data_IF_542403193037
#
_entry.id   IF_542403193037
#
_cell.length_a   1.000
_cell.length_b   1.000
_cell.length_c   1.000
_cell.angle_alpha   90.00
_cell.angle_beta   90.00
_cell.angle_gamma   90.00
#
_symmetry.space_group_name_H-M   'P 1'
#
loop_
_entity.id
_entity.type
_entity.pdbx_description
1 polymer ?
#
# COMPACT_ATOMS: atom_id res chain seq x y z
N UNK A 1 -43.41 -64.52 -5.65
CA UNK A 1 -42.67 -64.19 -4.55
C UNK A 1 -41.82 -63.00 -5.02
N UNK A 2 -41.87 -62.28 -4.82
CA UNK A 2 -40.76 -60.84 -4.96
C UNK A 2 -40.42 -60.38 -6.28
N UNK A 3 -40.45 -59.15 -6.60
CA UNK A 3 -39.86 -58.31 -7.43
C UNK A 3 -38.59 -57.44 -6.46
N UNK A 4 -37.72 -57.66 -7.34
CA UNK A 4 -36.59 -56.80 -6.85
C UNK A 4 -35.61 -55.80 -7.99
N UNK A 5 -36.48 -54.58 -7.75
CA UNK A 5 -36.08 -53.56 -8.44
C UNK A 5 -35.15 -52.85 -8.11
N UNK A 6 -33.80 -52.63 -8.53
CA UNK A 6 -33.33 -51.61 -8.33
C UNK A 6 -32.94 -50.01 -8.00
N UNK A 7 -33.26 -49.57 -7.41
CA UNK A 7 -33.36 -48.61 -7.27
C UNK A 7 -32.00 -47.52 -8.22
N UNK A 8 -32.74 -46.58 -9.14
CA UNK A 8 -31.32 -45.77 -9.43
C UNK A 8 -31.31 -44.58 -8.91
N UNK A 9 -29.65 -44.53 -8.58
CA UNK A 9 -29.11 -43.67 -7.83
C UNK A 9 -29.46 -42.12 -8.47
N UNK A 10 -29.65 -40.81 -7.87
CA UNK A 10 -29.82 -39.67 -8.89
C UNK A 10 -28.66 -39.16 -9.44
N UNK A 11 -28.76 -39.03 -11.01
CA UNK A 11 -27.26 -38.79 -11.89
C UNK A 11 -26.76 -37.54 -11.22
N UNK A 12 -25.75 -37.59 -11.25
CA UNK A 12 -24.76 -36.53 -11.33
C UNK A 12 -25.10 -35.21 -12.24
N UNK A 13 -25.46 -34.09 -11.76
CA UNK A 13 -25.71 -32.98 -13.00
C UNK A 13 -24.94 -32.69 -14.04
N UNK A 14 -25.24 -32.66 -15.12
CA UNK A 14 -24.79 -32.53 -16.63
C UNK A 14 -23.43 -31.49 -16.24
N UNK A 15 -22.17 -31.54 -16.55
CA UNK A 15 -20.73 -30.94 -16.12
C UNK A 15 -21.11 -28.98 -16.52
N UNK A 16 -22.10 -28.74 -17.54
CA UNK A 16 -21.74 -27.44 -17.75
C UNK A 16 -22.60 -26.48 -17.19
N UNK A 17 -23.84 -27.28 -16.49
CA UNK A 17 -24.87 -26.79 -15.04
C UNK A 17 -23.85 -26.34 -14.18
N UNK A 18 -22.82 -27.56 -13.53
CA UNK A 18 -22.26 -27.65 -12.72
C UNK A 18 -21.28 -25.74 -12.47
N UNK A 19 -20.38 -25.83 -13.93
CA UNK A 19 -19.63 -24.55 -14.00
C UNK A 19 -20.21 -23.64 -13.98
N UNK A 20 -21.36 -23.60 -14.83
CA UNK A 20 -22.55 -22.50 -14.40
C UNK A 20 -23.02 -21.92 -13.23
N UNK A 21 -23.39 -22.58 -12.25
CA UNK A 21 -23.11 -22.53 -10.94
C UNK A 21 -22.28 -21.40 -9.87
N UNK A 22 -20.76 -22.56 -10.10
CA UNK A 22 -19.90 -21.68 -10.17
C UNK A 22 -19.04 -20.43 -10.52
N UNK A 23 -19.66 -20.30 -11.54
CA UNK A 23 -19.25 -19.12 -12.77
C UNK A 23 -20.39 -17.94 -11.97
N UNK A 24 -21.38 -18.26 -11.33
CA UNK A 24 -22.33 -17.71 -10.86
C UNK A 24 -21.94 -17.03 -9.52
N UNK A 25 -21.20 -17.60 -9.00
CA UNK A 25 -20.53 -17.50 -7.46
C UNK A 25 -19.88 -16.46 -7.54
N UNK A 26 -19.11 -17.30 -8.40
CA UNK A 26 -17.81 -16.14 -8.87
C UNK A 26 -17.74 -14.78 -9.22
N UNK A 27 -18.74 -14.66 -10.16
CA UNK A 27 -19.51 -13.50 -10.32
C UNK A 27 -19.87 -12.12 -9.52
N UNK A 28 -20.97 -13.31 -8.36
CA UNK A 28 -21.15 -12.58 -7.57
C UNK A 28 -20.21 -11.88 -6.25
N UNK A 29 -19.35 -12.73 -6.15
CA UNK A 29 -17.78 -12.78 -5.11
C UNK A 29 -17.18 -11.25 -5.53
N UNK A 30 -16.69 -11.30 -7.12
CA UNK A 30 -16.20 -10.41 -7.71
C UNK A 30 -16.78 -8.95 -7.97
N UNK A 31 -18.19 -9.13 -7.82
CA UNK A 31 -19.11 -7.88 -7.70
C UNK A 31 -19.04 -7.53 -6.41
N UNK A 32 -19.13 -8.16 -5.39
CA UNK A 32 -18.78 -8.11 -3.92
C UNK A 32 -17.59 -6.94 -3.89
N UNK A 33 -16.86 -7.65 -4.77
CA UNK A 33 -15.41 -7.06 -4.17
C UNK A 33 -15.50 -5.75 -5.04
N UNK A 34 -15.75 -5.34 -6.16
CA UNK A 34 -15.57 -4.00 -6.96
C UNK A 34 -16.76 -3.30 -6.09
N UNK A 35 -17.88 -3.25 -5.36
CA UNK A 35 -18.35 -2.51 -4.90
C UNK A 35 -17.98 -2.27 -3.75
N UNK A 36 -17.02 -3.27 -2.57
CA UNK A 36 -16.32 -2.89 -1.66
C UNK A 36 -15.10 -1.88 -1.99
N UNK A 37 -14.46 -2.10 -3.53
CA UNK A 37 -13.82 -0.86 -3.78
C UNK A 37 -14.40 0.40 -3.95
N UNK A 38 -15.21 0.69 -4.86
CA UNK A 38 -16.14 1.61 -4.74
C UNK A 38 -16.58 2.37 -3.40
N UNK A 39 -17.08 1.51 -2.31
CA UNK A 39 -17.58 1.87 -1.17
C UNK A 39 -16.50 2.47 -0.13
N UNK A 40 -15.13 2.34 -0.38
CA UNK A 40 -13.85 2.46 0.99
C UNK A 40 -13.50 3.63 0.26
N UNK A 41 -12.82 3.72 -1.17
CA UNK A 41 -11.91 4.72 -1.68
C UNK A 41 -12.43 5.83 -1.29
N UNK A 42 -14.09 6.68 -1.50
CA UNK A 42 -14.11 7.91 -1.09
C UNK A 42 -13.97 7.94 0.78
N UNK A 43 -14.03 6.63 1.42
CA UNK A 43 -14.20 7.18 2.71
C UNK A 43 -12.65 7.10 2.93
N UNK A 44 -11.47 6.24 2.17
CA UNK A 44 -10.41 6.11 2.57
C UNK A 44 -9.41 7.76 2.08
N UNK A 45 -10.16 8.40 1.17
CA UNK A 45 -9.60 9.75 0.36
C UNK A 45 -9.60 10.68 1.48
N UNK A 46 -11.28 11.00 2.10
CA UNK A 46 -11.30 12.13 2.62
C UNK A 46 -10.74 11.41 4.57
N UNK A 47 -10.37 10.59 4.65
CA UNK A 47 -9.85 10.08 5.94
C UNK A 47 -8.08 10.74 6.01
N UNK A 48 -7.56 9.91 4.59
CA UNK A 48 -6.23 10.44 4.51
C UNK A 48 -6.17 11.82 4.11
N UNK A 49 -6.71 12.43 3.85
CA UNK A 49 -6.92 14.01 3.11
C UNK A 49 -6.81 14.69 4.30
N UNK A 50 -8.07 14.58 5.15
CA UNK A 50 -7.93 15.21 6.43
C UNK A 50 -7.55 15.08 7.91
N UNK A 51 -6.70 13.79 7.30
CA UNK A 51 -5.92 13.34 8.61
C UNK A 51 -4.39 12.80 8.53
N UNK A 52 -4.21 12.21 8.06
CA UNK A 52 -2.96 11.35 7.42
C UNK A 52 -1.83 12.66 7.25
N UNK A 53 -2.68 12.99 5.84
CA UNK A 53 -1.85 14.08 5.10
C UNK A 53 -1.03 15.11 6.07
N UNK A 54 -2.06 15.89 6.80
CA UNK A 54 -1.21 17.20 7.60
C UNK A 54 -0.53 16.31 8.71
N UNK A 55 -0.71 15.50 9.17
CA UNK A 55 -0.02 14.34 10.12
C UNK A 55 1.57 14.36 9.45
N UNK A 56 1.57 14.01 8.09
CA UNK A 56 3.06 13.81 7.51
C UNK A 56 3.62 14.55 7.26
N UNK A 57 2.95 16.09 7.14
CA UNK A 57 3.33 17.58 6.60
C UNK A 57 3.77 17.72 8.23
N UNK A 58 3.26 17.68 9.11
CA UNK A 58 3.57 18.36 10.65
C UNK A 58 4.72 17.25 10.61
N UNK A 59 4.92 16.01 10.44
CA UNK A 59 6.08 15.08 11.28
C UNK A 59 7.42 15.66 10.28
N UNK A 60 7.30 15.99 8.89
CA UNK A 60 8.82 16.75 8.12
C UNK A 60 8.88 17.68 8.68
N UNK A 61 7.92 18.70 9.05
CA UNK A 61 8.32 19.76 9.90
C UNK A 61 9.31 19.68 11.30
N UNK A 62 8.44 18.88 11.98
CA UNK A 62 9.11 18.33 12.98
C UNK A 62 10.56 17.88 12.98
N UNK A 63 10.96 16.76 12.12
CA UNK A 63 12.30 16.44 11.57
C UNK A 63 13.14 17.58 11.17
N UNK A 64 12.73 18.51 10.10
CA UNK A 64 13.26 19.54 10.12
C UNK A 64 13.76 20.32 10.99
N UNK A 65 13.20 20.88 12.18
CA UNK A 65 13.24 21.30 12.98
C UNK A 65 14.26 20.89 13.99
N UNK A 66 14.08 19.30 14.58
CA UNK A 66 15.18 18.84 15.11
C UNK A 66 16.44 18.65 14.02
N UNK A 67 16.67 18.20 13.11
CA UNK A 67 17.64 19.08 11.93
C UNK A 67 18.44 19.96 12.73
N UNK A 68 18.06 21.23 12.48
CA UNK A 68 18.08 22.38 12.86
C UNK A 68 19.14 22.52 14.08
N UNK A 69 18.28 22.01 15.42
CA UNK A 69 18.41 21.56 16.77
C UNK A 69 19.65 20.78 16.79
N UNK A 70 19.86 19.78 16.00
CA UNK A 70 21.34 19.75 16.34
C UNK A 70 22.35 20.06 15.50
N UNK A 71 22.33 20.59 14.45
CA UNK A 71 22.91 21.79 14.02
C UNK A 71 23.52 22.31 14.72
N UNK A 72 22.57 23.27 15.69
CA UNK A 72 22.83 24.69 16.64
C UNK A 72 23.81 23.93 17.75
N UNK A 73 23.34 22.50 18.18
CA UNK A 73 24.41 22.10 19.08
C UNK A 73 25.65 21.64 19.37
N UNK A 74 25.71 20.97 17.80
CA UNK A 74 26.89 20.90 17.02
C UNK A 74 27.97 22.33 17.34
N UNK A 75 27.57 22.98 17.73
CA UNK A 75 28.40 24.66 17.56
C UNK A 75 28.67 24.85 19.37
N UNK A 76 27.76 24.12 20.39
CA UNK A 76 27.62 24.57 21.14
C UNK A 76 29.33 23.81 22.15
N UNK A 77 29.92 25.02 22.90
CA UNK A 77 31.14 24.13 23.43
C UNK A 77 31.36 23.14 24.67
N UNK A 78 29.86 23.15 25.78
CA UNK A 78 29.46 22.40 26.70
C UNK A 78 29.36 20.59 25.61
N UNK A 79 29.17 20.76 24.91
CA UNK A 79 29.86 19.24 24.17
C UNK A 79 31.02 18.98 23.37
N UNK A 80 31.12 17.38 24.47
CA UNK A 80 32.43 17.15 23.59
C UNK A 80 32.72 16.84 21.88
N UNK A 81 33.56 16.73 21.79
CA UNK A 81 33.79 16.32 19.90
C UNK A 81 33.31 15.08 19.37
N UNK A 82 33.13 14.11 20.67
CA UNK A 82 32.58 12.85 20.63
C UNK A 82 31.07 12.94 19.99
N UNK A 83 30.42 13.98 21.32
CA UNK A 83 28.87 14.21 21.31
C UNK A 83 28.73 14.90 19.96
N UNK A 84 29.12 15.83 19.83
CA UNK A 84 28.96 16.96 18.29
C UNK A 84 29.04 16.05 17.64
N UNK A 85 29.94 15.04 16.78
CA UNK A 85 30.17 14.01 15.79
C UNK A 85 29.00 13.38 15.67
N UNK A 86 28.50 12.99 16.93
CA UNK A 86 27.41 11.64 17.34
C UNK A 86 25.70 12.97 17.01
N UNK A 87 25.85 14.05 17.38
CA UNK A 87 24.84 14.60 16.83
C UNK A 87 25.10 15.31 15.18
N UNK A 88 26.06 15.23 14.91
CA UNK A 88 25.98 15.64 13.47
C UNK A 88 25.44 14.17 12.40
N UNK A 89 25.81 13.48 12.79
CA UNK A 89 25.60 12.53 12.13
C UNK A 89 24.27 12.01 12.03
N UNK A 90 23.91 12.60 13.67
CA UNK A 90 22.00 11.66 13.27
C UNK A 90 21.40 13.42 12.81
N UNK A 91 21.78 14.61 13.06
CA UNK A 91 21.44 15.30 11.81
C UNK A 91 21.49 15.02 10.35
N UNK A 92 22.79 14.73 10.23
CA UNK A 92 22.66 13.90 8.29
C UNK A 92 21.42 13.18 8.40
N UNK A 93 21.84 11.69 9.23
CA UNK A 93 20.35 10.98 9.04
C UNK A 93 18.92 11.45 8.80
N UNK A 94 18.51 12.21 9.82
CA UNK A 94 17.10 13.00 9.54
C UNK A 94 16.95 13.91 8.56
N UNK A 95 18.29 14.81 7.95
CA UNK A 95 18.02 16.01 7.33
C UNK A 95 17.72 14.39 5.70
N UNK A 96 18.23 13.58 5.24
CA UNK A 96 18.25 12.75 4.95
C UNK A 96 16.67 12.17 4.39
N UNK A 97 16.40 11.17 5.59
CA UNK A 97 14.81 11.02 5.59
C UNK A 97 13.84 11.82 5.87
N UNK A 98 13.94 13.10 6.17
CA UNK A 98 13.11 14.19 5.82
C UNK A 98 13.44 14.47 4.71
N UNK A 99 14.26 14.53 3.54
CA UNK A 99 14.09 14.86 2.16
C UNK A 99 13.85 13.72 1.15
N UNK A 100 13.55 12.58 1.61
CA UNK A 100 13.44 11.35 1.44
C UNK A 100 11.76 11.16 1.20
N UNK A 101 11.15 11.70 2.67
CA UNK A 101 10.06 11.93 2.68
C UNK A 101 9.35 12.77 1.24
N UNK A 102 9.97 14.30 1.15
CA UNK A 102 9.77 15.13 0.75
C UNK A 102 9.53 14.99 -1.07
N UNK A 103 10.43 14.58 -1.27
CA UNK A 103 10.89 13.80 -3.00
C UNK A 103 10.10 12.99 -3.35
N UNK A 104 10.19 11.76 -2.34
CA UNK A 104 9.48 10.66 -3.07
C UNK A 104 8.12 10.10 -3.02
N UNK A 105 7.85 10.51 -1.37
CA UNK A 105 6.03 10.63 -0.87
C UNK A 105 5.56 11.52 -1.74
N UNK A 106 6.33 13.02 -1.70
CA UNK A 106 5.21 13.73 -2.42
C UNK A 106 4.68 14.84 -1.29
N UNK A 107 5.37 14.56 -0.12
CA UNK A 107 4.51 15.04 0.98
C UNK A 107 4.87 16.37 0.87
N UNK A 108 3.87 17.80 1.34
CA UNK A 108 4.20 18.76 1.42
C UNK A 108 4.72 19.69 2.30
N UNK A 109 6.01 20.16 2.19
CA UNK A 109 6.34 20.92 3.05
C UNK A 109 6.35 21.98 3.23
N UNK A 110 5.82 22.92 3.91
CA UNK A 110 6.14 24.49 4.67
C UNK A 110 7.50 24.57 5.02
N UNK A 111 8.85 23.92 5.50
CA UNK A 111 9.83 24.12 5.74
C UNK A 111 10.55 24.34 4.78
N UNK A 112 11.78 25.12 4.88
CA UNK A 112 12.85 25.72 4.16
C UNK A 112 13.84 24.14 3.60
N UNK A 113 13.06 23.44 2.32
CA UNK A 113 13.91 22.39 1.77
C UNK A 113 15.43 23.17 1.93
N UNK A 114 15.87 24.40 0.65
CA UNK A 114 17.04 24.62 0.63
C UNK A 114 17.96 24.77 1.87
N UNK A 115 17.90 25.25 2.78
CA UNK A 115 18.03 24.98 4.11
C UNK A 115 18.17 23.80 4.77
N UNK A 116 17.85 23.06 4.84
CA UNK A 116 17.62 21.40 5.07
C UNK A 116 18.55 20.63 4.33
N UNK A 117 18.26 19.98 2.80
CA UNK A 117 19.86 20.31 1.89
C UNK A 117 21.13 20.29 2.08
N UNK A 118 21.01 22.15 2.34
CA UNK A 118 22.32 22.92 3.09
C UNK A 118 22.63 22.18 4.33
N UNK A 119 22.28 21.76 5.01
CA UNK A 119 22.30 21.27 6.42
C UNK A 119 22.65 19.91 6.43
N UNK A 120 21.94 18.95 5.07
CA UNK A 120 22.70 17.42 5.22
C UNK A 120 23.73 17.45 4.54
N UNK A 121 24.48 18.50 3.33
CA UNK A 121 25.80 18.67 2.92
C UNK A 121 26.59 18.89 3.92
N UNK A 122 25.89 19.60 4.70
CA UNK A 122 27.30 20.00 6.21
C UNK A 122 27.56 19.43 7.30
N UNK A 123 26.19 18.01 7.05
CA UNK A 123 26.80 16.78 8.24
C UNK A 123 26.76 15.85 7.44
N UNK A 124 27.04 15.68 6.38
CA UNK A 124 26.90 14.07 5.86
C UNK A 124 28.06 14.17 4.73
N UNK A 125 28.37 15.69 4.52
CA UNK A 125 29.75 15.99 2.88
C UNK A 125 29.19 15.49 1.79
N UNK A 126 27.94 14.61 1.31
CA UNK A 126 27.64 14.55 0.16
C UNK A 126 26.78 15.85 -0.01
N UNK A 127 26.34 16.21 -1.91
CA UNK A 127 25.24 16.75 -1.96
C UNK A 127 23.65 15.76 -2.24
N UNK A 128 23.02 16.10 -1.64
CA UNK A 128 21.60 14.74 -1.21
C UNK A 128 21.38 15.26 -3.18
N UNK A 129 21.07 16.56 -4.02
CA UNK A 129 20.96 15.74 -5.05
C UNK A 129 21.93 15.67 -6.12
N UNK A 130 23.14 15.21 -5.56
CA UNK A 130 24.48 14.60 -6.36
C UNK A 130 23.87 13.26 -6.26
N UNK A 131 22.69 12.61 -7.31
CA UNK A 131 23.10 11.40 -7.69
C UNK A 131 24.30 10.65 -8.00
N UNK A 132 24.14 9.30 -8.71
CA UNK A 132 25.28 8.87 -9.08
C UNK A 132 25.39 9.53 -10.51
N UNK A 133 26.75 10.32 -11.16
CA UNK A 133 26.71 11.22 -12.02
C UNK A 133 26.36 9.92 -13.28
N UNK A 134 25.30 9.80 -14.36
CA UNK A 134 25.36 8.94 -15.47
C UNK A 134 25.39 7.52 -15.07
N UNK A 135 24.36 6.83 -14.41
CA UNK A 135 24.48 5.60 -15.18
C UNK A 135 23.00 5.52 -16.28
N UNK A 136 23.46 6.23 -17.49
CA UNK A 136 22.45 5.65 -18.60
C UNK A 136 22.05 4.51 -18.80
N UNK A 137 20.59 3.84 -18.61
CA UNK A 137 20.10 3.41 -19.43
C UNK A 137 21.05 1.09 -19.82
N UNK A 138 20.71 0.58 -19.18
CA UNK A 138 20.19 -0.44 -19.62
C UNK A 138 19.54 -1.57 -18.62
N UNK A 139 18.31 -1.44 -18.37
CA UNK A 139 17.20 -2.50 -18.79
C UNK A 139 15.88 -2.30 -18.37
N UNK A 140 15.36 -1.61 -19.21
CA UNK A 140 13.85 -1.34 -19.48
C UNK A 140 13.11 -2.53 -20.21
N UNK A 141 13.37 -3.77 -19.50
CA UNK A 141 12.90 -5.48 -20.19
C UNK A 141 11.26 -5.12 -19.83
N UNK A 142 10.66 -4.26 -20.96
CA UNK A 142 9.24 -4.36 -21.02
C UNK A 142 8.54 -6.16 -20.62
N UNK A 143 8.41 -6.19 -19.90
CA UNK A 143 7.84 -7.69 -19.83
C UNK A 143 6.63 -7.55 -20.83
N UNK A 144 6.46 -8.61 -21.64
CA UNK A 144 5.39 -8.58 -23.15
C UNK A 144 4.24 -8.40 -22.00
N UNK A 145 3.91 -7.63 -22.66
CA UNK A 145 2.22 -8.03 -22.72
C UNK A 145 1.67 -8.77 -23.77
N UNK A 146 1.39 -9.61 -22.67
CA UNK A 146 0.28 -10.81 -22.64
C UNK A 146 -0.36 -10.05 -24.32
N UNK A 147 -0.63 -10.61 -25.12
CA UNK A 147 -1.42 -11.00 -26.21
C UNK A 147 -2.79 -11.02 -25.89
N UNK A 148 -3.93 -10.16 -25.81
CA UNK A 148 -5.08 -9.87 -25.75
C UNK A 148 -5.63 -11.71 -25.83
N UNK A 149 -6.07 -12.43 -24.97
CA UNK A 149 -7.15 -13.17 -25.29
C UNK A 149 -7.38 -12.57 -26.36
N UNK A 150 -8.13 -13.79 -27.58
CA UNK A 150 -9.15 -13.24 -28.57
C UNK A 150 -10.14 -12.06 -28.14
N UNK A 151 -10.59 -10.69 -29.21
CA UNK A 151 -11.10 -10.01 -28.48
C UNK A 151 -12.92 -10.86 -28.49
N UNK A 152 -13.09 -11.97 -27.35
CA UNK A 152 -14.48 -11.94 -27.57
C UNK A 152 -15.38 -10.95 -27.43
N UNK A 153 -16.03 -10.67 -28.89
CA UNK A 153 -17.65 -9.58 -28.97
C UNK A 153 -17.86 -9.87 -27.02
N UNK A 154 -18.00 -8.38 -26.64
CA UNK A 154 -18.44 -8.29 -25.49
C UNK A 154 -20.07 -9.18 -25.24
N UNK A 155 -19.74 -10.20 -24.11
CA UNK A 155 -21.16 -10.76 -24.35
C UNK A 155 -22.59 -10.19 -25.12
N UNK A 156 -23.44 -10.68 -25.87
CA UNK A 156 -24.41 -10.02 -26.04
C UNK A 156 -25.52 -9.92 -25.10
N UNK A 157 -25.78 -8.92 -25.10
CA UNK A 157 -26.75 -8.36 -23.53
C UNK A 157 -27.76 -8.71 -23.27
N UNK A 158 -28.39 -9.42 -24.42
CA UNK A 158 -29.68 -10.18 -24.22
C UNK A 158 -29.02 -11.74 -23.36
N UNK A 159 -28.09 -11.68 -23.87
CA UNK A 159 -27.94 -13.31 -22.92
C UNK A 159 -27.36 -12.93 -21.46
N UNK A 160 -26.68 -11.91 -21.31
CA UNK A 160 -26.71 -11.19 -19.47
C UNK A 160 -27.69 -11.12 -18.93
N UNK A 161 -29.00 -10.58 -19.43
CA UNK A 161 -29.98 -10.10 -19.33
C UNK A 161 -30.79 -11.64 -18.62
N UNK A 162 -30.30 -13.09 -19.80
CA UNK A 162 -31.46 -14.06 -19.28
C UNK A 162 -30.42 -15.04 -18.51
N UNK A 163 -28.93 -14.50 -17.83
CA UNK A 163 -28.08 -15.28 -17.14
C UNK A 163 -28.89 -14.61 -15.89
N UNK A 164 -29.05 -13.17 -15.53
CA UNK A 164 -29.30 -12.40 -15.01
C UNK A 164 -30.80 -12.75 -14.13
N UNK A 165 -31.86 -12.81 -14.68
CA UNK A 165 -32.95 -13.71 -14.60
C UNK A 165 -33.04 -14.66 -13.87
N UNK A 166 -32.14 -16.00 -14.83
CA UNK A 166 -31.96 -17.21 -14.54
C UNK A 166 -31.54 -17.26 -13.15
N UNK A 167 -30.26 -16.40 -12.20
CA UNK A 167 -29.84 -16.83 -11.03
C UNK A 167 -30.28 -15.95 -10.46
N UNK A 168 -31.67 -14.81 -10.78
CA UNK A 168 -32.75 -14.27 -9.66
C UNK A 168 -33.85 -15.37 -9.14
N UNK A 169 -34.05 -16.20 -10.37
CA UNK A 169 -34.98 -17.14 -10.18
C UNK A 169 -34.76 -18.77 -9.26
N UNK A 170 -33.16 -18.67 -9.21
CA UNK A 170 -32.59 -19.83 -7.94
C UNK A 170 -32.60 -21.04 -8.75
N UNK A 171 -32.03 -22.20 -8.18
CA UNK A 171 -31.39 -23.30 -8.84
C UNK A 171 -32.38 -24.23 -9.32
N UNK A 172 -33.74 -24.12 -8.70
CA UNK A 172 -35.13 -24.57 -9.23
C UNK A 172 -35.31 -24.51 -11.04
N UNK A 173 -34.89 -23.22 -11.10
CA UNK A 173 -35.31 -22.71 -12.74
C UNK A 173 -34.39 -23.44 -14.03
N UNK A 174 -33.10 -24.01 -13.15
CA UNK A 174 -31.53 -24.40 -13.64
C UNK A 174 -31.89 -25.70 -14.43
N UNK A 175 -33.25 -26.63 -14.08
CA UNK A 175 -33.17 -28.09 -14.48
C UNK A 175 -33.75 -27.95 -15.77
N UNK A 176 -34.16 -26.71 -16.47
CA UNK A 176 -34.89 -27.40 -17.93
C UNK A 176 -33.99 -26.15 -18.78
N UNK A 177 -32.95 -26.02 -18.57
CA UNK A 177 -31.93 -25.60 -19.34
C UNK A 177 -31.13 -26.55 -19.50
N UNK A 178 -30.77 -27.07 -21.52
CA UNK A 178 -30.14 -27.46 -22.02
C UNK A 178 -28.55 -27.30 -21.44
N UNK A 179 -27.67 -28.37 -22.45
CA UNK A 179 -26.08 -28.40 -22.52
C UNK A 179 -25.85 -27.37 -23.56
N UNK A 180 -25.81 -26.96 -24.21
CA UNK A 180 -25.81 -26.22 -25.34
C UNK A 180 -26.23 -24.69 -24.77
N UNK A 181 -27.11 -24.58 -24.51
CA UNK A 181 -27.30 -22.68 -24.24
C UNK A 181 -26.70 -22.53 -22.45
N UNK A 182 -25.99 -23.92 -21.67
CA UNK A 182 -25.16 -23.59 -20.63
C UNK A 182 -23.58 -23.54 -20.97
N UNK A 183 -23.63 -24.39 -21.99
CA UNK A 183 -22.25 -23.31 -22.72
C UNK A 183 -22.07 -22.30 -23.53
N UNK A 184 -23.43 -21.69 -23.33
CA UNK A 184 -23.25 -20.01 -24.44
C UNK A 184 -23.32 -19.31 -22.82
N UNK A 185 -23.71 -19.81 -21.90
CA UNK A 185 -24.24 -19.12 -20.33
C UNK A 185 -22.76 -18.77 -20.08
N UNK A 186 -22.02 -19.91 -19.63
CA UNK A 186 -20.73 -20.16 -19.51
C UNK A 186 -19.60 -19.41 -20.35
N UNK A 187 -19.60 -19.17 -21.42
CA UNK A 187 -18.64 -18.30 -22.10
C UNK A 187 -18.85 -16.73 -21.59
N UNK A 188 -20.20 -16.66 -21.87
CA UNK A 188 -20.56 -15.26 -21.49
C UNK A 188 -20.12 -14.99 -20.08
N UNK A 189 -20.50 -16.00 -19.09
CA UNK A 189 -20.02 -15.69 -17.63
C UNK A 189 -18.35 -15.23 -17.58
N UNK A 190 -18.02 -16.16 -18.28
CA UNK A 190 -16.43 -15.91 -18.65
C UNK A 190 -15.91 -14.55 -18.97
N UNK A 191 -16.47 -14.41 -20.37
CA UNK A 191 -16.30 -12.82 -20.53
C UNK A 191 -16.29 -11.89 -19.69
N UNK A 192 -17.40 -11.69 -18.98
CA UNK A 192 -17.88 -11.09 -17.93
C UNK A 192 -16.69 -10.74 -16.74
N UNK A 193 -17.00 -11.96 -16.29
CA UNK A 193 -15.48 -12.33 -15.23
C UNK A 193 -14.22 -11.51 -15.49
N UNK A 194 -13.56 -11.58 -16.95
CA UNK A 194 -12.66 -11.53 -17.56
C UNK A 194 -12.50 -9.47 -17.74
N UNK A 195 -13.52 -9.17 -17.65
CA UNK A 195 -14.06 -7.66 -18.00
C UNK A 195 -13.68 -7.42 -16.28
N UNK A 196 -14.76 -7.69 -14.99
CA UNK A 196 -14.96 -7.30 -14.11
C UNK A 196 -13.59 -8.09 -13.41
N UNK A 197 -12.72 -8.15 -13.78
CA UNK A 197 -10.99 -8.91 -13.20
C UNK A 197 -10.14 -7.82 -13.29
N UNK A 198 -10.71 -7.14 -14.67
CA UNK A 198 -9.64 -6.14 -15.45
C UNK A 198 -9.93 -4.70 -14.58
N UNK A 199 -11.19 -4.81 -14.30
CA UNK A 199 -11.84 -3.41 -13.51
C UNK A 199 -11.65 -3.36 -11.95
N UNK A 200 -11.61 -4.76 -11.84
CA UNK A 200 -11.01 -4.27 -10.00
C UNK A 200 -9.76 -4.63 -10.04
N UNK A 201 -8.91 -5.00 -11.39
CA UNK A 201 -7.06 -4.97 -10.81
C UNK A 201 -6.73 -3.51 -11.47
N UNK A 202 -7.25 -2.66 -12.35
CA UNK A 202 -7.48 -1.35 -12.64
C UNK A 202 -7.62 -0.19 -11.43
N UNK A 203 -8.74 -0.56 -10.82
CA UNK A 203 -8.75 0.21 -9.50
C UNK A 203 -7.97 -0.10 -8.23
N UNK A 204 -7.93 -1.34 -8.36
CA UNK A 204 -6.56 -1.26 -7.15
C UNK A 204 -5.51 -1.21 -7.27
N UNK A 205 -4.65 -0.66 -8.72
CA UNK A 205 -3.46 -0.51 -9.16
C UNK A 205 -3.54 1.14 -9.34
N UNK A 206 -4.70 1.68 -9.53
CA UNK A 206 -5.08 2.71 -9.14
C UNK A 206 -4.82 3.72 -7.97
N UNK A 207 -5.43 2.83 -7.13
CA UNK A 207 -5.33 3.40 -5.72
C UNK A 207 -3.37 2.89 -5.18
N UNK A 208 -3.13 1.94 -5.43
CA UNK A 208 -1.89 1.65 -4.78
C UNK A 208 -0.61 2.98 -5.53
N UNK A 209 -0.81 3.01 -7.06
CA UNK A 209 -0.19 4.47 -7.52
C UNK A 209 -0.53 5.62 -6.89
N UNK A 210 -1.64 6.06 -6.43
CA UNK A 210 -1.91 7.38 -5.85
C UNK A 210 -1.24 7.40 -4.36
N UNK A 211 -1.51 6.07 -3.94
CA UNK A 211 -1.00 6.31 -2.23
C UNK A 211 0.21 5.55 -1.74
N UNK A 212 1.12 5.12 -2.94
CA UNK A 212 2.52 4.57 -2.98
C UNK A 212 2.76 3.60 -2.01
N UNK A 213 1.40 2.29 -2.62
CA UNK A 213 1.62 1.02 -1.88
C UNK A 213 2.99 0.17 -2.97
N UNK A 214 3.36 -0.46 -2.42
CA UNK A 214 3.77 -1.20 -3.41
C UNK A 214 3.02 -2.56 -4.66
N UNK A 215 3.33 -2.20 -5.55
CA UNK A 215 2.54 -3.05 -6.80
C UNK A 215 2.28 -4.45 -6.50
N UNK A 216 3.11 -5.03 -6.06
CA UNK A 216 3.01 -6.32 -5.93
C UNK A 216 2.07 -6.77 -4.35
N UNK A 217 2.12 -5.90 -3.46
CA UNK A 217 0.98 -6.30 -2.43
C UNK A 217 -0.42 -6.30 -3.03
N UNK A 218 -1.09 -7.40 -2.09
CA UNK A 218 -2.50 -7.85 -2.76
C UNK A 218 -3.17 -6.96 -1.40
N UNK A 219 -4.21 -6.07 -1.60
CA UNK A 219 -5.18 -4.77 -1.14
C UNK A 219 -6.20 -5.56 -1.04
N UNK A 220 -7.35 -5.92 0.46
CA UNK A 220 -8.50 -6.08 0.75
C UNK A 220 -9.41 -4.78 1.21
N UNK A 221 -9.95 -4.31 0.31
CA UNK A 221 -10.85 -2.72 0.41
C UNK A 221 -11.60 -2.65 1.97
N UNK A 222 -11.50 -4.34 2.12
CA UNK A 222 -12.47 -4.18 3.95
C UNK A 222 -11.22 -4.17 4.92
N UNK A 223 -10.19 -3.83 4.80
CA UNK A 223 -9.27 -3.81 5.70
C UNK A 223 -8.88 -2.60 5.91
N UNK A 224 -8.49 -1.75 4.74
CA UNK A 224 -8.23 -0.28 4.83
C UNK A 224 -8.31 0.72 5.11
N UNK A 225 -9.53 0.67 6.00
CA UNK A 225 -9.79 1.69 6.86
C UNK A 225 -9.55 1.57 8.43
N UNK A 226 -9.37 0.41 8.96
CA UNK A 226 -8.30 -0.41 9.96
C UNK A 226 -7.17 -0.27 9.62
N UNK A 227 -6.06 -0.35 8.88
CA UNK A 227 -4.74 -0.16 8.48
C UNK A 227 -4.74 1.39 8.13
N UNK A 228 -5.32 2.11 7.73
CA UNK A 228 -5.48 3.65 7.77
C UNK A 228 -5.88 4.02 9.24
N UNK A 229 -6.45 3.68 10.01
CA UNK A 229 -6.35 3.72 11.23
C UNK A 229 -5.04 3.44 12.27
N UNK A 230 -4.51 2.64 12.39
CA UNK A 230 -3.36 1.66 12.65
C UNK A 230 -2.47 3.07 12.03
N UNK A 231 -2.12 3.18 10.80
CA UNK A 231 -1.30 4.23 10.43
C UNK A 231 -1.00 5.67 10.63
N UNK A 232 -2.61 6.49 11.17
CA UNK A 232 -2.38 7.74 11.62
C UNK A 232 -2.47 7.68 13.18
N UNK A 233 -2.65 6.34 13.98
CA UNK A 233 -2.46 5.88 15.36
C UNK A 233 -0.76 6.08 15.43
N UNK A 234 0.26 5.48 14.89
CA UNK A 234 1.80 5.16 14.39
C UNK A 234 1.89 6.39 14.42
N UNK A 235 1.41 7.29 13.19
CA UNK A 235 1.99 8.56 12.99
C UNK A 235 1.90 9.28 14.35
N UNK A 236 0.73 10.08 15.13
CA UNK A 236 0.72 10.24 15.70
C UNK A 236 1.38 10.37 17.40
N UNK A 237 1.89 8.77 17.37
CA UNK A 237 3.06 8.48 18.52
C UNK A 237 3.85 8.61 17.89
N UNK A 238 4.46 8.60 17.01
CA UNK A 238 5.50 9.16 16.47
C UNK A 238 6.05 10.80 16.08
N UNK A 239 4.99 11.22 15.87
CA UNK A 239 4.96 12.76 16.01
C UNK A 239 5.11 13.54 17.49
N UNK A 240 4.43 12.70 18.51
CA UNK A 240 4.43 12.96 20.03
C UNK A 240 6.02 12.51 20.36
N UNK A 241 6.54 11.80 19.90
CA UNK A 241 8.27 11.11 20.12
C UNK A 241 9.13 12.64 19.20
N UNK A 242 8.68 12.84 18.01
CA UNK A 242 9.73 14.15 17.73
C UNK A 242 9.09 15.91 18.82
N UNK A 243 7.97 15.98 19.30
CA UNK A 243 7.39 16.76 20.11
C UNK A 243 8.29 16.74 21.14
N UNK A 244 8.66 15.28 21.75
CA UNK A 244 9.17 15.06 23.11
C UNK A 244 10.44 15.50 22.74
N UNK A 245 11.21 14.54 22.25
CA UNK A 245 12.78 15.17 21.50
C UNK A 245 12.91 16.78 21.58
N UNK A 246 12.14 17.39 20.58
CA UNK A 246 11.96 18.77 20.67
C UNK A 246 12.46 19.31 22.03
N UNK A 247 11.58 18.66 22.45
CA UNK A 247 11.74 19.58 24.30
C UNK A 247 12.86 19.26 25.08
N UNK A 248 13.55 18.53 24.52
CA UNK A 248 15.05 18.28 25.15
C UNK A 248 16.09 19.20 24.96
N UNK A 249 15.87 19.75 23.73
CA UNK A 249 16.43 20.63 23.73
C UNK A 249 16.46 22.09 24.20
N UNK A 250 15.73 22.83 24.94
CA UNK A 250 15.06 23.34 25.76
C UNK A 250 16.79 23.33 27.03
N UNK A 251 17.23 22.71 27.13
CA UNK A 251 18.12 22.41 27.94
C UNK A 251 19.77 21.83 27.61
N UNK A 252 20.45 22.48 27.43
CA UNK A 252 21.85 21.21 26.85
C UNK A 252 22.19 20.42 28.00
N UNK A 253 21.74 20.10 28.87
CA UNK A 253 21.92 18.78 29.72
C UNK A 253 21.09 18.02 29.60
N UNK A 254 20.36 18.29 29.14
CA UNK A 254 19.33 16.93 28.89
C UNK A 254 19.58 16.48 27.15
N UNK A 255 19.79 17.21 26.30
CA UNK A 255 20.60 17.10 25.26
C UNK A 255 21.83 16.12 25.36
N UNK A 256 23.10 16.03 26.13
CA UNK A 256 24.15 15.27 26.44
C UNK A 256 23.56 14.16 27.06
N UNK A 257 22.36 14.23 27.95
CA UNK A 257 21.71 12.85 28.55
C UNK A 257 21.51 11.94 27.54
N UNK A 258 20.66 12.65 26.63
CA UNK A 258 19.77 11.78 25.60
C UNK A 258 21.17 10.97 24.65
N UNK A 259 22.44 11.98 24.04
CA UNK A 259 23.46 11.39 23.20
C UNK A 259 24.10 10.80 23.67
N UNK A 260 24.16 10.72 25.01
CA UNK A 260 24.81 9.50 25.72
C UNK A 260 23.98 8.06 26.02
N UNK A 261 22.50 8.39 25.56
CA UNK A 261 22.09 6.89 26.19
C UNK A 261 21.67 6.56 24.73
N UNK A 262 21.64 7.17 23.74
CA UNK A 262 21.69 7.01 22.16
C UNK A 262 22.95 6.03 21.82
N UNK A 263 24.01 6.50 22.12
CA UNK A 263 25.39 6.09 21.97
C UNK A 263 25.97 4.73 22.72
N UNK A 264 25.11 4.53 23.55
CA UNK A 264 25.26 3.27 24.86
C UNK A 264 24.01 2.29 24.06
N UNK A 265 22.84 2.71 23.74
CA UNK A 265 22.23 1.81 22.59
C UNK A 265 22.78 1.55 21.47
N UNK A 266 23.22 1.81 20.51
CA UNK A 266 24.12 1.70 19.56
C UNK A 266 25.48 0.81 19.78
N UNK A 267 25.89 0.78 20.70
CA UNK A 267 27.29 0.31 21.75
C UNK A 267 26.52 -1.04 22.04
N UNK A 268 24.93 -1.23 22.62
CA UNK A 268 24.52 -2.21 23.15
C UNK A 268 24.32 -3.36 21.39
N UNK A 269 23.49 -2.94 20.44
CA UNK A 269 23.12 -3.56 19.41
C UNK A 269 24.40 -4.08 18.61
N UNK A 270 25.35 -3.18 18.38
CA UNK A 270 26.48 -3.84 17.70
C UNK A 270 27.24 -4.65 18.42
N UNK A 271 27.38 -5.12 19.85
CA UNK A 271 27.72 -5.86 20.68
C UNK A 271 27.18 -7.44 20.71
N UNK A 272 25.56 -7.25 20.11
CA UNK A 272 24.36 -8.44 19.72
C UNK A 272 24.72 -9.02 18.41
N UNK A 273 25.00 -8.09 17.70
CA UNK A 273 25.32 -8.67 15.98
C UNK A 273 26.97 -8.79 15.53
N UNK A 274 27.70 -8.54 16.51
CA UNK A 274 29.17 -8.81 16.53
C UNK A 274 29.31 -10.44 17.10
N UNK A 275 28.42 -10.80 17.96
CA UNK A 275 28.00 -11.97 18.48
C UNK A 275 27.16 -13.19 17.73
N UNK A 276 26.49 -12.73 16.76
CA UNK A 276 25.73 -14.14 16.37
C UNK A 276 26.37 -14.30 14.65
#
# INVERSE_FOLDING_TARGET
MQANTPAAQPASGKPQRQRFESLVGTLQAQRARLRGWHAVLPEYQKKYEDVLAPQETVEVELKAKLVACFDHACKQKELTKAERALASEIAAQLAQETLDAIVLDGTPAECDTDRLKALYLKHAGSDYDGGPEDEQDEDGAAAPLAKPADGGAAPAPEVLAEIEALAAAGPDQWAGVDEQRYAQYNQALDAQLAILAGEITAEEDGFKAKYHFDPAQSIDPSELIEDLDAEIADAEEYIGELEFELSQFADIQQVRAWLKAMKQQLAATRRREGRG
#
